data_IF_173215175881
#
_entry.id   IF_173215175881
#
_cell.length_a   1.000
_cell.length_b   1.000
_cell.length_c   1.000
_cell.angle_alpha   90.00
_cell.angle_beta   90.00
_cell.angle_gamma   90.00
#
_symmetry.space_group_name_H-M   'P 1'
#
loop_
_entity.id
_entity.type
_entity.pdbx_description
1 polymer ?
#
# COMPACT_ATOMS: atom_id res chain seq x y z
N UNK A 1 16.53 -3.95 -11.29
CA UNK A 1 16.94 -2.72 -11.35
C UNK A 1 15.91 -2.07 -12.46
N UNK A 2 15.11 -0.87 -11.98
CA UNK A 2 14.44 -0.02 -12.84
C UNK A 2 14.96 0.26 -13.69
N UNK A 3 14.97 0.58 -15.46
CA UNK A 3 15.59 1.61 -16.18
C UNK A 3 16.00 3.07 -16.16
N UNK A 4 16.49 3.27 -15.05
CA UNK A 4 16.73 4.66 -15.00
C UNK A 4 17.98 5.10 -16.27
N UNK A 5 17.07 5.67 -17.24
CA UNK A 5 18.10 6.39 -18.05
C UNK A 5 17.80 7.91 -17.06
N UNK A 6 19.09 8.08 -17.16
CA UNK A 6 19.38 9.28 -16.67
C UNK A 6 19.52 10.69 -17.79
N UNK A 7 19.20 11.75 -17.60
CA UNK A 7 19.25 12.84 -18.22
C UNK A 7 20.32 13.54 -18.53
N UNK A 8 21.11 13.57 -17.73
CA UNK A 8 22.43 14.50 -17.82
C UNK A 8 23.34 13.39 -18.59
N UNK A 9 23.57 11.71 -18.72
CA UNK A 9 24.11 11.45 -18.84
C UNK A 9 23.58 10.63 -20.32
N UNK A 10 22.62 11.07 -20.87
CA UNK A 10 21.61 11.01 -22.14
C UNK A 10 22.43 12.76 -22.80
N UNK A 11 22.17 13.57 -22.51
CA UNK A 11 22.97 14.95 -22.49
C UNK A 11 24.48 15.04 -22.85
N UNK A 12 25.14 14.45 -21.90
CA UNK A 12 26.47 14.53 -22.08
C UNK A 12 26.97 13.77 -23.36
N UNK A 13 26.30 12.38 -23.63
CA UNK A 13 26.58 11.70 -24.89
C UNK A 13 26.08 12.73 -25.75
N UNK A 14 25.02 13.18 -26.00
CA UNK A 14 24.52 13.85 -27.18
C UNK A 14 25.16 15.18 -27.37
N UNK A 15 25.36 15.58 -26.71
CA UNK A 15 26.10 17.27 -26.70
C UNK A 15 27.25 17.45 -25.51
N UNK A 16 28.58 17.03 -25.75
CA UNK A 16 29.83 17.45 -24.89
C UNK A 16 29.92 18.35 -24.61
N UNK A 17 29.89 19.25 -24.79
CA UNK A 17 29.85 20.50 -25.26
C UNK A 17 29.19 21.60 -23.86
N UNK A 18 28.37 20.58 -23.16
CA UNK A 18 26.91 20.71 -22.80
C UNK A 18 27.88 21.55 -20.94
N UNK A 19 27.44 23.11 -20.91
CA UNK A 19 27.91 23.36 -19.60
C UNK A 19 28.12 22.52 -18.42
N UNK A 20 28.72 23.04 -17.78
CA UNK A 20 28.93 21.88 -16.39
C UNK A 20 27.72 22.08 -15.43
N UNK A 21 27.21 23.56 -15.60
CA UNK A 21 26.50 24.23 -14.34
C UNK A 21 24.87 23.41 -15.06
N UNK A 22 24.74 23.39 -15.78
CA UNK A 22 23.51 22.38 -16.63
C UNK A 22 23.47 20.90 -16.60
N UNK A 23 24.73 20.16 -16.67
CA UNK A 23 24.66 18.81 -15.93
C UNK A 23 24.67 18.61 -14.94
N UNK A 24 25.70 19.65 -13.93
CA UNK A 24 24.68 19.52 -12.62
C UNK A 24 23.23 19.95 -11.81
N UNK A 25 23.16 20.58 -12.93
CA UNK A 25 21.56 20.74 -12.25
C UNK A 25 20.38 19.36 -13.08
N UNK A 26 20.72 19.18 -14.03
CA UNK A 26 20.06 18.00 -14.34
C UNK A 26 20.44 16.32 -13.94
N UNK A 27 21.90 16.66 -13.17
CA UNK A 27 22.26 14.97 -12.32
C UNK A 27 21.39 14.95 -11.06
N UNK A 28 21.12 16.56 -10.04
CA UNK A 28 20.15 16.79 -9.01
C UNK A 28 19.02 16.41 -9.32
N UNK A 29 18.14 17.35 -10.62
CA UNK A 29 17.03 16.33 -10.70
C UNK A 29 16.75 14.76 -11.31
N UNK A 30 17.54 13.99 -12.19
CA UNK A 30 17.86 12.60 -11.88
C UNK A 30 17.70 11.96 -10.58
N UNK A 31 18.29 12.65 -9.39
CA UNK A 31 18.56 12.06 -8.02
C UNK A 31 17.37 11.88 -7.42
N UNK A 32 16.45 13.24 -7.77
CA UNK A 32 14.89 13.45 -7.25
C UNK A 32 14.12 12.42 -8.20
N UNK A 33 14.37 12.50 -9.09
CA UNK A 33 13.14 11.82 -10.20
C UNK A 33 13.21 9.89 -9.56
N UNK A 34 14.68 9.81 -9.25
CA UNK A 34 15.12 8.56 -9.04
C UNK A 34 14.49 7.99 -7.31
N UNK A 35 14.84 9.46 -6.75
CA UNK A 35 13.91 9.20 -5.40
C UNK A 35 12.32 8.61 -5.09
N UNK A 36 11.68 9.81 -6.18
CA UNK A 36 10.24 9.45 -6.32
C UNK A 36 9.84 8.81 -6.57
N UNK A 37 10.30 8.14 -7.96
CA UNK A 37 9.84 7.25 -8.61
C UNK A 37 10.01 5.51 -7.68
N UNK A 38 11.05 5.58 -7.22
CA UNK A 38 11.87 4.42 -6.10
C UNK A 38 10.61 4.70 -5.09
N UNK A 39 9.92 5.71 -4.74
CA UNK A 39 9.05 5.53 -3.63
C UNK A 39 7.40 5.44 -4.08
N UNK A 40 7.32 4.90 -5.22
CA UNK A 40 6.30 5.09 -6.34
C UNK A 40 5.48 6.88 -6.59
N UNK A 41 6.07 7.59 -6.38
CA UNK A 41 5.51 9.03 -6.39
C UNK A 41 6.43 9.47 -8.11
N UNK A 42 5.03 10.16 -8.39
CA UNK A 42 5.28 10.34 -9.97
C UNK A 42 5.99 9.56 -10.56
N UNK A 43 5.79 8.11 -10.71
CA UNK A 43 5.83 6.91 -11.79
C UNK A 43 5.88 7.51 -13.22
N UNK A 44 6.64 6.82 -14.34
CA UNK A 44 6.40 7.87 -15.36
C UNK A 44 6.09 7.01 -16.29
N UNK A 45 4.89 7.35 -17.14
CA UNK A 45 3.63 6.81 -17.65
C UNK A 45 3.81 5.56 -18.16
N UNK A 46 4.60 4.97 -18.94
CA UNK A 46 4.84 3.56 -19.32
C UNK A 46 5.32 2.54 -18.17
N UNK A 47 5.85 2.81 -17.20
CA UNK A 47 6.21 2.37 -15.54
C UNK A 47 5.01 2.18 -15.07
N UNK A 48 4.31 3.23 -15.16
CA UNK A 48 2.63 3.09 -14.35
C UNK A 48 1.69 2.36 -15.17
N UNK A 49 1.83 2.19 -16.21
CA UNK A 49 0.98 1.50 -17.32
C UNK A 49 1.47 -0.15 -17.27
N UNK A 50 2.62 -0.40 -17.41
CA UNK A 50 3.07 -1.90 -17.13
C UNK A 50 2.61 -2.53 -15.50
N UNK A 51 2.85 -1.40 -14.51
CA UNK A 51 2.47 -2.09 -13.32
C UNK A 51 0.74 -1.93 -13.17
N UNK A 52 -0.43 -1.14 -13.96
CA UNK A 52 -1.63 -1.36 -13.89
C UNK A 52 -1.89 -2.28 -14.73
N UNK A 53 -1.29 -2.61 -15.80
CA UNK A 53 -1.60 -4.07 -17.01
C UNK A 53 -0.97 -5.22 -15.31
N UNK A 54 0.04 -5.33 -15.36
CA UNK A 54 0.48 -6.20 -14.24
C UNK A 54 -0.77 -6.86 -13.34
N UNK A 55 -1.67 -5.22 -12.77
CA UNK A 55 -2.37 -5.38 -11.45
C UNK A 55 -3.36 -5.96 -12.17
N UNK A 56 -4.06 -5.35 -12.93
CA UNK A 56 -5.48 -6.54 -13.70
C UNK A 56 -5.49 -7.78 -13.69
N UNK A 57 -4.13 -8.16 -14.45
CA UNK A 57 -3.78 -9.55 -14.81
C UNK A 57 -4.20 -10.38 -13.31
N UNK A 58 -3.60 -9.97 -12.30
CA UNK A 58 -3.62 -10.47 -11.04
C UNK A 58 -4.87 -10.43 -10.33
N UNK A 59 -5.77 -9.59 -11.10
CA UNK A 59 -7.22 -9.37 -10.42
C UNK A 59 -8.18 -10.43 -10.84
N UNK A 60 -9.34 -10.90 -9.98
CA UNK A 60 -10.60 -10.99 -10.74
C UNK A 60 -11.17 -10.52 -11.77
N UNK A 61 -12.22 -10.37 -12.57
CA UNK A 61 -12.93 -9.34 -13.43
C UNK A 61 -13.58 -9.09 -11.93
N UNK A 62 -14.32 -7.58 -12.11
CA UNK A 62 -15.14 -6.72 -11.17
C UNK A 62 -16.55 -7.70 -10.78
N UNK A 63 -16.46 -7.86 -9.62
CA UNK A 63 -17.60 -8.91 -9.07
C UNK A 63 -18.23 -7.93 -8.33
N UNK A 64 -19.83 -7.61 -8.46
CA UNK A 64 -20.99 -6.94 -8.15
C UNK A 64 -21.27 -7.46 -6.82
N UNK A 65 -21.41 -8.17 -7.03
CA UNK A 65 -22.73 -9.21 -6.24
C UNK A 65 -21.48 -9.84 -5.12
N UNK A 66 -22.00 -9.95 -3.92
CA UNK A 66 -21.45 -10.52 -2.76
C UNK A 66 -20.93 -11.85 -2.91
N UNK A 67 -19.95 -12.50 -2.54
CA UNK A 67 -19.41 -13.60 -2.35
C UNK A 67 -20.46 -14.52 -1.31
N UNK A 68 -21.35 -15.56 -1.66
CA UNK A 68 -21.88 -16.41 -0.79
C UNK A 68 -20.78 -17.04 0.35
N UNK A 69 -21.39 -17.05 1.65
CA UNK A 69 -21.07 -17.63 2.49
C UNK A 69 -21.21 -17.26 4.47
N UNK A 70 -21.08 -17.91 5.32
CA UNK A 70 -21.47 -17.98 6.56
C UNK A 70 -20.38 -16.85 6.91
N UNK A 71 -20.83 -14.99 7.23
CA UNK A 71 -20.46 -14.44 7.82
C UNK A 71 -20.16 -12.87 6.79
N UNK A 72 -19.32 -12.00 7.41
CA UNK A 72 -18.73 -11.17 5.97
C UNK A 72 -17.75 -11.41 5.35
N UNK A 73 -17.77 -11.11 3.97
CA UNK A 73 -16.60 -11.13 3.26
C UNK A 73 -15.78 -10.35 2.95
N UNK A 74 -14.34 -10.54 3.25
CA UNK A 74 -13.17 -9.62 3.96
C UNK A 74 -12.00 -10.48 3.40
N UNK A 75 -11.49 -9.53 2.61
CA UNK A 75 -9.63 -9.67 2.19
C UNK A 75 -8.87 -9.28 2.71
N UNK A 76 -7.67 -8.97 2.88
CA UNK A 76 -6.77 -8.45 3.23
C UNK A 76 -5.67 -7.87 1.56
N UNK A 77 -4.84 -6.58 1.59
CA UNK A 77 -4.17 -6.87 0.10
C UNK A 77 -3.14 -5.23 1.26
N UNK A 78 -2.15 -5.19 0.07
CA UNK A 78 -1.69 -4.26 0.12
C UNK A 78 -1.61 -2.57 -0.42
N UNK A 79 -2.90 -2.81 -1.46
CA UNK A 79 -3.11 -2.08 -2.49
C UNK A 79 -4.80 -2.02 -2.88
N UNK A 80 -5.37 -1.10 -1.88
CA UNK A 80 -6.88 -1.17 -1.88
C UNK A 80 -7.61 -0.99 -3.03
N UNK A 81 -6.99 0.01 -4.09
CA UNK A 81 -7.89 0.42 -5.17
C UNK A 81 -8.30 -0.17 -5.89
N UNK A 82 -7.17 -1.58 -6.84
CA UNK A 82 -7.93 -2.29 -8.00
C UNK A 82 -8.81 -3.41 -6.97
N UNK A 83 -8.27 -3.52 -5.79
CA UNK A 83 -8.88 -4.78 -5.01
C UNK A 83 -10.44 -4.04 -4.55
N UNK A 84 -10.77 -2.88 -4.39
CA UNK A 84 -12.16 -2.56 -4.08
C UNK A 84 -12.56 -2.27 -5.63
N UNK A 85 -12.19 -1.77 -6.23
CA UNK A 85 -12.63 -2.39 -7.72
C UNK A 85 -13.35 -3.55 -8.34
N UNK A 86 -12.55 -3.89 -8.03
CA UNK A 86 -12.70 -5.88 -8.16
C UNK A 86 -13.59 -6.74 -7.57
N UNK A 87 -13.85 -6.13 -6.26
CA UNK A 87 -14.71 -6.99 -4.95
C UNK A 87 -15.54 -6.14 -4.72
N UNK A 88 -16.37 -5.47 -5.14
CA UNK A 88 -17.42 -4.44 -4.79
C UNK A 88 -17.76 -4.65 -3.37
N UNK A 89 -17.99 -5.99 -3.27
CA UNK A 89 -19.10 -6.15 -2.09
C UNK A 89 -18.51 -6.68 -0.65
N UNK A 90 -16.80 -6.75 -0.97
CA UNK A 90 -16.29 -7.31 0.00
C UNK A 90 -15.46 -6.55 0.72
N UNK A 91 -15.67 -6.35 2.09
CA UNK A 91 -14.68 -5.33 2.91
C UNK A 91 -13.24 -5.66 2.79
N UNK A 92 -12.27 -4.49 2.27
CA UNK A 92 -10.89 -4.66 2.36
C UNK A 92 -10.01 -4.13 3.51
N UNK A 93 -9.18 -5.26 4.06
CA UNK A 93 -8.90 -4.71 4.92
C UNK A 93 -7.28 -4.06 4.25
N UNK A 94 -6.87 -2.95 4.42
CA UNK A 94 -5.46 -2.62 4.14
C UNK A 94 -4.25 -2.90 5.05
N UNK A 95 -3.38 -3.99 4.67
CA UNK A 95 -2.40 -4.24 5.24
C UNK A 95 -1.14 -3.42 5.66
N UNK A 96 -1.34 -2.60 5.01
CA UNK A 96 -0.50 -0.89 5.44
C UNK A 96 -1.84 -0.12 6.39
N UNK A 97 -3.07 0.02 6.15
CA UNK A 97 -3.76 0.39 7.54
C UNK A 97 -4.19 1.98 7.42
N UNK A 98 -4.28 2.08 5.58
CA UNK A 98 -4.51 3.90 5.60
C UNK A 98 -5.98 3.51 5.50
N UNK A 99 -6.52 2.67 5.29
CA UNK A 99 -8.12 2.34 5.51
C UNK A 99 -8.79 1.68 6.78
N UNK A 100 -8.16 1.68 7.76
CA UNK A 100 -8.10 0.70 9.21
C UNK A 100 -8.34 1.63 10.19
N UNK A 101 -9.68 1.92 10.95
CA UNK A 101 -9.37 2.70 11.86
C UNK A 101 -8.69 2.66 12.96
N UNK A 102 -8.46 1.22 13.66
CA UNK A 102 -7.65 1.01 14.38
C UNK A 102 -5.92 1.33 14.02
N UNK A 103 -5.51 1.04 12.80
CA UNK A 103 -3.97 1.20 11.91
C UNK A 103 -4.37 2.96 11.79
N UNK A 104 -5.05 3.30 11.28
CA UNK A 104 -4.69 4.38 10.84
C UNK A 104 -4.78 5.78 12.03
N UNK A 105 -5.67 6.09 12.95
CA UNK A 105 -5.79 6.51 14.24
C UNK A 105 -5.18 6.53 15.59
N UNK A 106 -4.00 5.35 15.35
CA UNK A 106 -3.13 5.71 16.24
C UNK A 106 -1.99 5.64 15.78
N UNK A 107 -1.43 6.84 16.52
CA UNK A 107 -0.04 7.29 16.35
C UNK A 107 1.01 6.46 16.82
N UNK A 108 0.99 5.62 17.81
CA UNK A 108 2.23 4.56 18.21
C UNK A 108 2.62 3.58 17.34
N UNK A 109 1.79 3.28 16.05
CA UNK A 109 1.53 2.12 14.78
C UNK A 109 2.72 2.64 13.73
N UNK A 110 3.36 4.26 13.75
CA UNK A 110 3.64 4.69 12.94
C UNK A 110 5.11 4.29 13.15
N UNK A 111 5.45 3.79 12.14
CA UNK A 111 7.42 3.56 12.49
C UNK A 111 7.99 4.53 12.02
N UNK A 112 9.53 5.49 12.06
CA UNK A 112 10.27 6.15 11.78
C UNK A 112 9.81 6.73 10.36
N UNK A 113 9.22 6.44 9.47
CA UNK A 113 8.74 6.77 8.41
C UNK A 113 7.67 7.81 8.32
N UNK A 114 7.71 8.80 7.28
CA UNK A 114 6.70 9.45 7.28
C UNK A 114 5.29 9.23 6.89
N UNK A 115 5.48 8.05 6.08
CA UNK A 115 4.70 8.07 4.97
C UNK A 115 3.60 7.28 5.38
N UNK A 116 2.13 7.42 4.69
CA UNK A 116 1.39 6.15 5.23
C UNK A 116 1.35 4.98 5.26
N UNK A 117 2.18 4.19 4.46
CA UNK A 117 2.23 3.11 3.93
C UNK A 117 3.31 2.44 4.93
N UNK A 118 3.95 2.73 5.94
CA UNK A 118 4.55 2.68 6.91
C UNK A 118 4.45 2.08 8.22
N UNK A 119 2.74 2.21 8.15
CA UNK A 119 2.32 1.90 9.39
C UNK A 119 1.92 0.18 9.49
N UNK A 120 1.86 -0.66 10.10
CA UNK A 120 1.78 -1.67 10.39
C UNK A 120 0.65 -2.23 10.94
N UNK A 121 -0.48 -3.41 11.11
CA UNK A 121 -1.15 -3.60 11.91
C UNK A 121 -0.24 -4.09 13.23
N UNK A 122 -0.81 -4.09 14.56
CA UNK A 122 -0.22 -4.81 15.61
C UNK A 122 -0.08 -5.81 15.47
N UNK A 123 0.81 -6.55 16.26
CA UNK A 123 0.87 -8.01 16.57
C UNK A 123 -0.73 -8.69 16.75
N UNK A 124 -0.90 -9.65 15.49
CA UNK A 124 -2.27 -10.42 15.96
C UNK A 124 -3.18 -10.08 15.73
N UNK A 125 -3.47 -8.75 15.02
CA UNK A 125 -4.70 -8.10 14.84
C UNK A 125 -5.14 -8.74 13.52
N UNK A 126 -4.86 -8.59 12.56
CA UNK A 126 -4.71 -9.84 11.24
C UNK A 126 -5.77 -11.17 11.68
N UNK A 127 -4.55 -11.81 12.79
CA UNK A 127 -4.89 -13.09 12.89
C UNK A 127 -6.02 -12.87 13.79
N UNK A 128 -6.58 -12.20 14.39
CA UNK A 128 -8.00 -12.49 15.65
C UNK A 128 -8.97 -12.04 14.37
N UNK A 129 -9.05 -11.82 13.37
CA UNK A 129 -10.17 -12.07 12.04
C UNK A 129 -10.00 -13.30 11.87
N UNK A 130 -8.84 -13.54 11.15
CA UNK A 130 -9.20 -14.90 10.31
C UNK A 130 -7.22 -15.09 10.53
N UNK A 131 -6.79 -16.39 10.14
CA UNK A 131 -5.37 -16.27 10.40
C UNK A 131 -4.91 -16.56 8.95
N UNK A 132 -5.96 -16.59 7.63
CA UNK A 132 -5.61 -16.41 6.60
C UNK A 132 -5.43 -15.04 5.80
N UNK A 133 -6.17 -14.08 7.13
CA UNK A 133 -6.11 -12.73 6.52
C UNK A 133 -4.65 -11.77 6.91
N UNK A 134 -3.74 -12.56 7.74
CA UNK A 134 -2.24 -12.41 7.60
C UNK A 134 -1.41 -11.68 6.87
N UNK A 135 -1.73 -12.88 5.34
CA UNK A 135 -1.24 -12.60 4.35
C UNK A 135 -2.14 -11.93 3.50
N UNK A 136 -1.18 -11.11 2.43
CA UNK A 136 -2.13 -10.30 1.54
C UNK A 136 -2.33 -11.25 0.33
N UNK A 137 -2.75 -12.11 0.34
CA UNK A 137 -3.05 -12.95 -1.02
C UNK A 137 -4.15 -12.97 -1.66
N UNK A 138 -5.17 -11.87 -1.56
CA UNK A 138 -6.21 -11.70 -2.19
C UNK A 138 -7.46 -12.78 -2.23
N UNK A 139 -7.51 -13.50 -1.39
CA UNK A 139 -8.18 -15.14 -0.84
C UNK A 139 -9.88 -14.12 -0.24
N UNK A 140 -10.40 -14.54 -0.78
CA UNK A 140 -11.49 -13.95 0.49
C UNK A 140 -12.10 -14.91 1.61
N UNK A 141 -12.47 -13.97 2.66
CA UNK A 141 -12.60 -15.02 3.41
C UNK A 141 -13.35 -14.76 4.63
N UNK A 142 -14.50 -15.54 5.06
CA UNK A 142 -15.97 -15.40 5.36
C UNK A 142 -15.79 -14.97 7.08
N UNK A 143 -15.81 -14.07 7.92
CA UNK A 143 -15.58 -13.57 9.51
C UNK A 143 -16.58 -12.95 9.90
N UNK A 144 -17.14 -13.60 11.16
CA UNK A 144 -18.48 -13.43 11.61
C UNK A 144 -18.27 -11.74 12.17
N UNK A 145 -19.39 -11.00 11.62
CA UNK A 145 -19.56 -9.57 12.32
C UNK A 145 -19.23 -9.51 14.04
N UNK A 146 -19.64 -10.04 15.03
CA UNK A 146 -19.03 -10.43 16.21
C UNK A 146 -17.47 -10.30 16.37
N UNK A 147 -17.08 -11.33 15.74
CA UNK A 147 -15.69 -11.06 15.78
C UNK A 147 -15.04 -10.22 14.97
N UNK A 148 -15.46 -9.20 14.28
CA UNK A 148 -14.89 -8.24 13.94
C UNK A 148 -15.07 -7.04 14.95
N UNK A 149 -15.82 -7.07 15.30
CA UNK A 149 -16.48 -6.18 16.42
C UNK A 149 -15.21 -6.23 17.39
N UNK A 150 -15.73 -7.32 18.21
CA UNK A 150 -14.70 -7.98 19.06
C UNK A 150 -13.10 -7.83 18.76
N UNK A 151 -12.64 -8.02 18.00
CA UNK A 151 -11.31 -7.74 17.76
C UNK A 151 -11.00 -5.96 17.24
N UNK A 152 -11.61 -5.58 16.63
CA UNK A 152 -11.67 -4.44 16.60
C UNK A 152 -11.56 -3.58 17.76
N UNK A 153 -12.49 -3.80 18.50
CA UNK A 153 -12.77 -3.01 20.03
C UNK A 153 -11.26 -3.19 20.98
N UNK A 154 -11.04 -5.08 20.98
CA UNK A 154 -9.75 -5.17 21.77
C UNK A 154 -8.07 -4.16 21.52
N UNK A 155 -7.60 -4.31 20.20
CA UNK A 155 -7.44 -4.04 19.56
C UNK A 155 -7.15 -2.10 19.81
N UNK A 156 -8.12 -1.62 19.51
CA UNK A 156 -8.49 -0.07 19.63
C UNK A 156 -8.04 0.18 21.53
N UNK A 157 -8.80 -0.91 22.30
CA UNK A 157 -8.42 -0.47 23.91
C UNK A 157 -7.53 -0.48 24.68
N UNK A 158 -5.94 -1.58 24.03
CA UNK A 158 -4.91 -1.87 24.17
C UNK A 158 -4.30 -0.94 23.14
N UNK A 159 -4.06 0.16 22.24
CA UNK A 159 -3.46 1.36 21.79
C UNK A 159 -3.36 2.23 22.70
N UNK A 160 -5.08 2.90 22.71
CA UNK A 160 -5.11 3.74 23.51
C UNK A 160 -4.78 3.59 24.96
N UNK A 161 -4.76 2.14 25.86
CA UNK A 161 -4.56 2.49 27.14
C UNK A 161 -3.09 2.29 27.29
N UNK A 162 -1.90 2.14 26.43
CA UNK A 162 -0.55 2.05 25.80
C UNK A 162 -0.26 3.43 25.83
N UNK A 163 -0.69 4.11 25.20
CA UNK A 163 -0.47 5.90 25.51
C UNK A 163 -0.84 6.56 26.26
N UNK A 164 -1.15 6.18 27.46
CA UNK A 164 -1.49 6.73 28.71
C UNK A 164 -0.67 6.22 29.74
N UNK A 165 0.39 5.51 29.35
CA UNK A 165 1.47 5.28 30.18
C UNK A 165 2.33 5.90 29.83
N UNK A 166 2.78 7.15 31.10
CA UNK A 166 4.21 7.74 31.48
C UNK A 166 5.27 7.50 31.10
#
# INVERSE_FOLDING_TARGET
HLFKLSVADALERSQPEAPGWLLSYLRAYDADQTWLINHSIGLRHQEHKVFYLTMIARYPDRQIEAPEGPGEPVVSTLSVGIVGWSFASVSVIDFLGLNDSVIAHNPELRTDGQMAHERQPPPGYLECFDPGLAKADLKVRFVPAERIRSCEARFWNQMTSASQTP
#
